data_IF_562914144950
#
_entry.id   IF_562914144950
#
_cell.length_a   1.000
_cell.length_b   1.000
_cell.length_c   1.000
_cell.angle_alpha   90.00
_cell.angle_beta   90.00
_cell.angle_gamma   90.00
#
_symmetry.space_group_name_H-M   'P 1'
#
loop_
_entity.id
_entity.type
_entity.pdbx_description
1 polymer ?
2 non-polymer ?
3 non-polymer ?
4 water ?
#
# COMPACT_ATOMS: atom_id res chain seq x y z
N UNK A 4 2.86 -22.08 8.33
CA UNK A 4 2.50 -20.64 8.47
C UNK A 4 1.10 -20.48 9.07
N UNK A 5 0.96 -19.56 10.02
CA UNK A 5 -0.32 -19.30 10.64
C UNK A 5 -0.89 -17.95 10.20
N UNK A 6 -0.02 -17.10 9.67
CA UNK A 6 -0.41 -15.78 9.20
C UNK A 6 0.35 -15.45 7.93
N UNK A 7 -0.36 -14.95 6.91
CA UNK A 7 0.28 -14.59 5.65
C UNK A 7 -0.14 -13.18 5.26
N UNK A 8 0.85 -12.30 5.11
CA UNK A 8 0.61 -10.90 4.73
C UNK A 8 0.83 -10.77 3.23
N UNK A 9 -0.13 -10.17 2.54
CA UNK A 9 -0.08 -10.05 1.08
C UNK A 9 -0.24 -8.61 0.59
N UNK A 10 0.75 -8.11 -0.14
CA UNK A 10 0.69 -6.76 -0.69
C UNK A 10 -0.43 -6.72 -1.72
N UNK A 11 -1.02 -5.53 -1.93
CA UNK A 11 -2.14 -5.40 -2.87
C UNK A 11 -1.66 -5.15 -4.29
N UNK A 12 -1.26 -3.91 -4.59
CA UNK A 12 -0.79 -3.57 -5.94
C UNK A 12 0.45 -4.38 -6.33
N UNK A 13 0.53 -4.80 -7.59
CA UNK A 13 1.69 -5.54 -8.07
C UNK A 13 1.93 -6.90 -7.45
N UNK A 14 1.03 -7.32 -6.57
CA UNK A 14 1.18 -8.59 -5.87
C UNK A 14 -0.12 -9.37 -5.98
N UNK A 15 -1.11 -9.06 -5.12
CA UNK A 15 -2.38 -9.75 -5.20
C UNK A 15 -3.09 -9.36 -6.50
N UNK A 16 -2.97 -8.08 -6.86
CA UNK A 16 -3.60 -7.59 -8.08
C UNK A 16 -2.72 -7.81 -9.31
N UNK A 17 -3.33 -8.18 -10.43
CA UNK A 17 -2.56 -8.35 -11.65
C UNK A 17 -2.43 -6.97 -12.31
N UNK A 18 -1.88 -6.93 -13.52
CA UNK A 18 -1.67 -5.67 -14.21
C UNK A 18 -2.95 -4.95 -14.66
N UNK A 19 -4.09 -5.60 -14.49
CA UNK A 19 -5.37 -5.00 -14.83
C UNK A 19 -6.13 -4.71 -13.54
N UNK A 20 -5.41 -4.82 -12.43
CA UNK A 20 -5.93 -4.61 -11.09
C UNK A 20 -7.13 -5.48 -10.73
N UNK A 21 -7.08 -6.73 -11.19
CA UNK A 21 -8.11 -7.70 -10.91
C UNK A 21 -7.51 -8.69 -9.92
N UNK A 22 -8.37 -9.40 -9.21
CA UNK A 22 -7.92 -10.46 -8.33
C UNK A 22 -8.32 -11.66 -9.19
N UNK A 23 -7.33 -12.41 -9.68
CA UNK A 23 -7.61 -13.56 -10.54
C UNK A 23 -8.40 -14.63 -9.83
N UNK A 24 -9.05 -15.50 -10.61
CA UNK A 24 -9.80 -16.58 -10.01
C UNK A 24 -8.84 -17.44 -9.18
N UNK A 25 -7.64 -17.64 -9.72
CA UNK A 25 -6.63 -18.45 -9.04
C UNK A 25 -6.24 -17.85 -7.69
N UNK A 26 -6.02 -16.54 -7.66
CA UNK A 26 -5.66 -15.87 -6.42
C UNK A 26 -6.81 -15.87 -5.43
N UNK A 27 -8.04 -15.67 -5.92
CA UNK A 27 -9.18 -15.67 -5.02
C UNK A 27 -9.31 -17.05 -4.38
N UNK A 28 -9.20 -18.09 -5.19
CA UNK A 28 -9.29 -19.46 -4.68
C UNK A 28 -8.19 -19.74 -3.66
N UNK A 29 -6.97 -19.25 -3.95
CA UNK A 29 -5.84 -19.46 -3.04
C UNK A 29 -6.08 -18.78 -1.69
N UNK A 30 -6.65 -17.57 -1.72
CA UNK A 30 -6.94 -16.83 -0.48
C UNK A 30 -7.98 -17.57 0.36
N UNK A 31 -9.05 -18.00 -0.27
CA UNK A 31 -10.11 -18.72 0.43
C UNK A 31 -9.61 -20.06 0.97
N UNK A 32 -8.72 -20.71 0.24
CA UNK A 32 -8.19 -22.00 0.69
C UNK A 32 -7.34 -21.78 1.94
N UNK A 33 -6.56 -20.71 1.95
CA UNK A 33 -5.72 -20.39 3.08
C UNK A 33 -6.59 -20.14 4.30
N UNK A 34 -7.69 -19.42 4.13
CA UNK A 34 -8.57 -19.14 5.25
C UNK A 34 -9.24 -20.42 5.70
N UNK A 35 -9.48 -21.31 4.73
CA UNK A 35 -10.10 -22.61 4.97
C UNK A 35 -9.15 -23.47 5.81
N UNK A 36 -7.84 -23.30 5.57
CA UNK A 36 -6.83 -24.06 6.32
C UNK A 36 -6.60 -23.46 7.71
N UNK A 37 -7.34 -22.40 8.04
CA UNK A 37 -7.18 -21.78 9.33
C UNK A 37 -6.05 -20.76 9.41
N UNK A 38 -5.56 -20.33 8.24
CA UNK A 38 -4.49 -19.35 8.18
C UNK A 38 -5.08 -17.93 8.18
N UNK A 39 -4.51 -17.05 8.98
CA UNK A 39 -4.98 -15.67 9.03
C UNK A 39 -4.39 -14.95 7.83
N UNK A 40 -5.25 -14.42 6.97
CA UNK A 40 -4.77 -13.72 5.78
C UNK A 40 -4.90 -12.22 5.97
N UNK A 41 -3.83 -11.50 5.68
CA UNK A 41 -3.81 -10.05 5.80
C UNK A 41 -3.34 -9.42 4.49
N UNK A 42 -4.08 -8.41 4.03
CA UNK A 42 -3.73 -7.69 2.81
C UNK A 42 -3.18 -6.35 3.29
N UNK A 43 -1.99 -6.01 2.83
CA UNK A 43 -1.31 -4.78 3.26
C UNK A 43 -1.01 -3.81 2.12
N UNK A 44 -1.45 -2.57 2.28
CA UNK A 44 -1.30 -1.56 1.23
C UNK A 44 -1.04 -0.15 1.73
N UNK A 45 -0.55 0.70 0.84
CA UNK A 45 -0.31 2.09 1.17
C UNK A 45 -1.60 2.87 0.91
N UNK A 46 -2.56 2.22 0.26
CA UNK A 46 -3.84 2.85 -0.05
C UNK A 46 -4.77 2.88 1.16
N UNK A 47 -5.96 3.44 0.97
CA UNK A 47 -6.93 3.54 2.04
C UNK A 47 -7.72 2.24 2.22
N UNK A 48 -8.23 2.02 3.43
CA UNK A 48 -9.03 0.84 3.69
C UNK A 48 -10.21 0.75 2.70
N UNK A 49 -10.84 1.89 2.40
CA UNK A 49 -11.97 1.87 1.49
C UNK A 49 -11.58 1.53 0.05
N UNK A 50 -10.31 1.74 -0.30
CA UNK A 50 -9.82 1.41 -1.64
C UNK A 50 -9.78 -0.12 -1.74
N UNK A 51 -9.39 -0.77 -0.66
CA UNK A 51 -9.32 -2.23 -0.64
C UNK A 51 -10.73 -2.80 -0.67
N UNK A 52 -11.63 -2.21 0.11
CA UNK A 52 -13.02 -2.67 0.17
C UNK A 52 -13.72 -2.57 -1.18
N UNK A 53 -13.40 -1.53 -1.95
CA UNK A 53 -14.01 -1.35 -3.25
C UNK A 53 -13.68 -2.52 -4.17
N UNK A 54 -12.51 -3.11 -3.97
CA UNK A 54 -12.09 -4.26 -4.78
C UNK A 54 -12.62 -5.58 -4.21
N UNK A 55 -12.57 -5.71 -2.89
CA UNK A 55 -12.99 -6.94 -2.23
C UNK A 55 -14.49 -7.15 -2.06
N UNK A 56 -15.22 -6.06 -1.81
CA UNK A 56 -16.67 -6.14 -1.62
C UNK A 56 -17.41 -6.91 -2.70
N UNK A 57 -17.22 -6.55 -3.98
CA UNK A 57 -17.90 -7.24 -5.07
C UNK A 57 -17.55 -8.72 -5.18
N UNK A 58 -16.38 -9.09 -4.66
CA UNK A 58 -15.91 -10.47 -4.72
C UNK A 58 -16.24 -11.26 -3.46
N UNK A 59 -16.76 -10.58 -2.45
CA UNK A 59 -17.08 -11.26 -1.21
C UNK A 59 -15.85 -11.67 -0.43
N UNK A 60 -14.72 -11.05 -0.73
CA UNK A 60 -13.47 -11.36 -0.03
C UNK A 60 -13.37 -10.56 1.25
N UNK A 61 -13.03 -11.24 2.34
CA UNK A 61 -12.87 -10.61 3.64
C UNK A 61 -11.59 -11.07 4.30
N UNK A 62 -10.65 -10.15 4.47
CA UNK A 62 -9.37 -10.47 5.09
C UNK A 62 -9.02 -9.35 6.06
N UNK A 63 -7.97 -9.55 6.84
CA UNK A 63 -7.51 -8.48 7.71
C UNK A 63 -6.95 -7.50 6.70
N UNK A 64 -6.97 -6.21 7.03
CA UNK A 64 -6.45 -5.22 6.11
C UNK A 64 -5.56 -4.21 6.82
N UNK A 65 -4.33 -4.11 6.34
CA UNK A 65 -3.38 -3.13 6.86
C UNK A 65 -3.37 -2.09 5.74
N UNK A 66 -3.72 -0.86 6.08
CA UNK A 66 -3.77 0.21 5.08
C UNK A 66 -2.95 1.42 5.49
N UNK A 67 -2.86 2.40 4.59
CA UNK A 67 -2.10 3.61 4.86
C UNK A 67 -0.68 3.32 5.30
N UNK A 68 -0.05 2.36 4.64
CA UNK A 68 1.33 1.99 4.91
C UNK A 68 1.57 1.46 6.33
N UNK A 69 0.57 0.80 6.90
CA UNK A 69 0.74 0.26 8.23
C UNK A 69 0.25 1.17 9.34
N UNK A 70 -0.37 2.28 8.96
CA UNK A 70 -0.90 3.21 9.94
C UNK A 70 -2.28 2.77 10.43
N UNK A 71 -2.95 1.95 9.63
CA UNK A 71 -4.29 1.48 9.97
C UNK A 71 -4.49 -0.02 9.83
N UNK A 72 -5.20 -0.61 10.79
CA UNK A 72 -5.48 -2.05 10.76
C UNK A 72 -6.97 -2.31 11.03
N UNK A 73 -7.59 -3.13 10.18
CA UNK A 73 -8.99 -3.53 10.33
C UNK A 73 -9.05 -5.05 10.24
N UNK A 74 -10.05 -5.65 10.87
CA UNK A 74 -10.20 -7.09 10.80
C UNK A 74 -11.08 -7.42 9.59
N UNK A 75 -11.30 -8.72 9.32
CA UNK A 75 -12.14 -9.14 8.18
C UNK A 75 -13.52 -8.51 8.07
N UNK A 76 -14.15 -8.24 9.19
CA UNK A 76 -15.48 -7.65 9.20
C UNK A 76 -15.46 -6.13 9.25
N UNK A 77 -14.26 -5.54 9.17
CA UNK A 77 -14.16 -4.10 9.20
C UNK A 77 -14.04 -3.46 10.57
N UNK A 78 -13.80 -4.26 11.61
CA UNK A 78 -13.63 -3.71 12.94
C UNK A 78 -12.26 -3.07 13.01
N UNK A 79 -12.18 -1.88 13.59
CA UNK A 79 -10.91 -1.17 13.71
C UNK A 79 -10.03 -1.76 14.81
N UNK A 80 -8.76 -2.01 14.48
CA UNK A 80 -7.81 -2.54 15.46
C UNK A 80 -6.73 -1.54 15.79
N UNK A 81 -6.49 -0.57 14.92
CA UNK A 81 -5.44 0.39 15.20
C UNK A 81 -5.32 1.56 14.23
N UNK A 82 -4.97 2.73 14.74
CA UNK A 82 -4.71 3.88 13.87
C UNK A 82 -3.53 4.63 14.48
N UNK A 83 -2.50 4.78 13.66
CA UNK A 83 -1.24 5.42 14.06
C UNK A 83 -1.14 6.68 13.24
N UNK A 84 -1.34 7.81 13.89
CA UNK A 84 -1.33 9.10 13.21
C UNK A 84 -0.01 9.85 13.18
N UNK A 85 0.09 10.75 12.20
CA UNK A 85 1.25 11.62 12.04
C UNK A 85 0.91 12.85 12.88
N UNK A 86 1.86 13.29 13.72
CA UNK A 86 1.64 14.47 14.54
C UNK A 86 1.16 15.59 13.63
N UNK A 87 0.09 16.28 14.04
CA UNK A 87 -0.48 17.35 13.23
C UNK A 87 0.48 18.46 12.82
N UNK A 88 1.39 18.85 13.70
CA UNK A 88 2.33 19.90 13.36
C UNK A 88 3.32 19.39 12.30
N UNK A 89 3.69 18.13 12.40
CA UNK A 89 4.60 17.54 11.43
C UNK A 89 3.87 17.38 10.09
N UNK A 90 2.58 17.04 10.15
CA UNK A 90 1.78 16.88 8.94
C UNK A 90 1.66 18.24 8.25
N UNK A 91 1.44 19.28 9.05
CA UNK A 91 1.32 20.63 8.50
C UNK A 91 2.61 20.98 7.78
N UNK A 92 3.73 20.69 8.43
CA UNK A 92 5.05 20.98 7.88
C UNK A 92 5.27 20.27 6.55
N UNK A 93 4.96 18.98 6.51
CA UNK A 93 5.12 18.18 5.29
C UNK A 93 4.25 18.69 4.15
N UNK A 94 2.98 18.89 4.42
CA UNK A 94 2.05 19.33 3.38
C UNK A 94 2.37 20.73 2.87
N UNK A 95 2.77 21.62 3.77
CA UNK A 95 3.11 22.98 3.36
C UNK A 95 4.29 22.92 2.39
N UNK A 96 5.27 22.07 2.70
CA UNK A 96 6.45 21.92 1.86
C UNK A 96 6.09 21.29 0.50
N UNK A 97 5.35 20.19 0.52
CA UNK A 97 4.97 19.52 -0.72
C UNK A 97 4.19 20.45 -1.66
N UNK A 98 3.24 21.19 -1.10
CA UNK A 98 2.43 22.09 -1.90
C UNK A 98 3.23 23.27 -2.43
N UNK A 99 4.07 23.86 -1.57
CA UNK A 99 4.87 25.01 -1.99
C UNK A 99 5.91 24.62 -3.03
N UNK A 100 6.34 23.37 -2.99
CA UNK A 100 7.36 22.89 -3.93
C UNK A 100 6.80 22.23 -5.18
N UNK A 101 5.49 22.37 -5.40
CA UNK A 101 4.85 21.83 -6.58
C UNK A 101 4.83 20.32 -6.77
N UNK A 102 4.73 19.58 -5.67
CA UNK A 102 4.64 18.13 -5.74
C UNK A 102 3.15 17.82 -5.78
N UNK A 103 2.77 16.74 -6.47
CA UNK A 103 1.36 16.34 -6.45
C UNK A 103 1.33 15.60 -5.11
N UNK A 104 0.20 15.61 -4.42
CA UNK A 104 0.14 14.88 -3.16
C UNK A 104 -1.26 14.39 -2.82
N UNK A 105 -1.31 13.34 -2.02
CA UNK A 105 -2.57 12.75 -1.60
C UNK A 105 -2.46 12.53 -0.09
N UNK A 106 -3.50 12.92 0.64
CA UNK A 106 -3.49 12.78 2.09
C UNK A 106 -4.50 11.73 2.53
N UNK A 107 -4.01 10.59 3.01
CA UNK A 107 -4.86 9.52 3.46
C UNK A 107 -5.30 9.77 4.89
N UNK A 108 -6.61 9.90 5.08
CA UNK A 108 -7.18 10.15 6.40
C UNK A 108 -8.29 9.14 6.64
N UNK A 109 -9.06 9.34 7.70
CA UNK A 109 -10.14 8.40 7.97
C UNK A 109 -11.28 8.54 6.98
N UNK A 110 -11.74 9.78 6.81
CA UNK A 110 -12.86 10.09 5.92
C UNK A 110 -12.60 9.87 4.42
N UNK A 111 -11.48 10.40 3.92
CA UNK A 111 -11.17 10.26 2.51
C UNK A 111 -9.71 10.57 2.22
N UNK A 112 -9.38 10.62 0.94
CA UNK A 112 -8.03 10.95 0.50
C UNK A 112 -8.11 12.36 -0.06
N UNK A 113 -7.58 13.33 0.67
CA UNK A 113 -7.62 14.72 0.25
C UNK A 113 -6.50 15.04 -0.73
N UNK A 114 -6.81 15.84 -1.73
CA UNK A 114 -5.82 16.22 -2.73
C UNK A 114 -6.29 17.41 -3.54
N UNK A 115 -5.35 18.26 -3.96
CA UNK A 115 -5.66 19.45 -4.76
C UNK A 115 -5.49 19.17 -6.25
N UNK A 116 -5.03 17.96 -6.59
CA UNK A 116 -4.80 17.59 -7.98
C UNK A 116 -6.09 17.34 -8.77
N UNK A 117 -6.04 17.52 -10.09
CA UNK A 117 -7.21 17.26 -10.92
C UNK A 117 -7.18 15.80 -11.42
N UNK A 118 -8.20 15.42 -12.18
CA UNK A 118 -8.28 14.05 -12.67
C UNK A 118 -7.08 13.56 -13.46
N UNK A 119 -6.60 14.36 -14.40
CA UNK A 119 -5.45 13.97 -15.21
C UNK A 119 -4.23 13.71 -14.35
N UNK A 120 -3.99 14.61 -13.40
CA UNK A 120 -2.84 14.50 -12.52
C UNK A 120 -2.94 13.28 -11.62
N UNK A 121 -4.13 13.02 -11.08
CA UNK A 121 -4.34 11.86 -10.22
C UNK A 121 -4.19 10.57 -11.02
N UNK A 122 -4.61 10.59 -12.28
CA UNK A 122 -4.48 9.40 -13.12
C UNK A 122 -2.99 9.16 -13.39
N UNK A 123 -2.22 10.23 -13.54
CA UNK A 123 -0.79 10.04 -13.78
C UNK A 123 -0.13 9.38 -12.59
N UNK A 124 -0.57 9.73 -11.38
CA UNK A 124 0.00 9.11 -10.19
C UNK A 124 -0.33 7.62 -10.22
N UNK A 125 -1.58 7.30 -10.53
CA UNK A 125 -1.99 5.91 -10.58
C UNK A 125 -1.29 5.13 -11.68
N UNK A 126 -1.18 5.72 -12.87
CA UNK A 126 -0.51 5.07 -13.98
C UNK A 126 0.93 4.73 -13.58
N UNK A 127 1.56 5.60 -12.79
CA UNK A 127 2.92 5.35 -12.34
C UNK A 127 2.96 4.10 -11.47
N UNK A 128 1.92 3.88 -10.67
CA UNK A 128 1.84 2.70 -9.82
C UNK A 128 1.80 1.45 -10.71
N UNK A 129 0.90 1.46 -11.69
CA UNK A 129 0.73 0.35 -12.63
C UNK A 129 2.03 0.04 -13.36
N UNK A 130 2.62 1.06 -13.98
CA UNK A 130 3.85 0.88 -14.74
C UNK A 130 5.05 0.42 -13.91
N UNK A 131 5.13 0.89 -12.66
CA UNK A 131 6.25 0.51 -11.82
C UNK A 131 6.17 -0.95 -11.42
N UNK A 132 4.94 -1.42 -11.19
CA UNK A 132 4.71 -2.81 -10.79
C UNK A 132 4.94 -3.77 -11.95
N UNK A 133 4.52 -3.35 -13.15
CA UNK A 133 4.64 -4.17 -14.35
C UNK A 133 5.22 -3.37 -15.52
N UNK A 134 6.52 -3.09 -15.47
CA UNK A 134 7.20 -2.32 -16.52
C UNK A 134 7.09 -2.97 -17.90
N UNK A 135 6.85 -4.27 -17.91
CA UNK A 135 6.75 -5.04 -19.16
C UNK A 135 5.36 -5.02 -19.80
N UNK A 136 4.38 -4.48 -19.10
CA UNK A 136 3.01 -4.46 -19.59
C UNK A 136 2.73 -3.42 -20.68
N UNK A 137 1.77 -3.75 -21.53
CA UNK A 137 1.36 -2.86 -22.62
C UNK A 137 0.78 -1.60 -22.00
N UNK A 138 1.29 -0.45 -22.41
CA UNK A 138 0.82 0.84 -21.87
C UNK A 138 -0.68 1.07 -22.00
N UNK A 139 -1.28 0.57 -23.08
CA UNK A 139 -2.72 0.75 -23.28
C UNK A 139 -3.53 -0.06 -22.28
N UNK A 140 -3.07 -1.28 -21.99
CA UNK A 140 -3.76 -2.12 -21.04
C UNK A 140 -3.68 -1.47 -19.66
N UNK A 141 -2.50 -0.96 -19.31
CA UNK A 141 -2.30 -0.32 -18.02
C UNK A 141 -3.13 0.96 -17.87
N UNK A 142 -3.20 1.77 -18.92
CA UNK A 142 -3.97 3.00 -18.87
C UNK A 142 -5.46 2.72 -18.69
N UNK A 143 -5.99 1.78 -19.47
CA UNK A 143 -7.40 1.44 -19.38
C UNK A 143 -7.75 1.01 -17.96
N UNK A 144 -6.88 0.18 -17.39
CA UNK A 144 -7.10 -0.30 -16.03
C UNK A 144 -6.95 0.81 -15.02
N UNK A 145 -5.98 1.70 -15.24
CA UNK A 145 -5.75 2.83 -14.34
C UNK A 145 -6.98 3.75 -14.31
N UNK A 146 -7.65 3.86 -15.44
CA UNK A 146 -8.84 4.70 -15.54
C UNK A 146 -9.98 4.05 -14.75
N UNK A 147 -10.13 2.74 -14.87
CA UNK A 147 -11.18 2.04 -14.14
C UNK A 147 -10.90 2.23 -12.65
N UNK A 148 -9.64 2.10 -12.27
CA UNK A 148 -9.24 2.28 -10.87
C UNK A 148 -9.61 3.67 -10.35
N UNK A 149 -9.24 4.69 -11.12
CA UNK A 149 -9.54 6.06 -10.73
C UNK A 149 -11.04 6.29 -10.60
N UNK A 150 -11.81 5.67 -11.50
CA UNK A 150 -13.26 5.82 -11.49
C UNK A 150 -13.91 5.33 -10.20
N UNK A 151 -13.18 4.52 -9.44
CA UNK A 151 -13.70 3.98 -8.18
C UNK A 151 -12.98 4.61 -7.00
N UNK A 152 -12.24 5.69 -7.27
CA UNK A 152 -11.48 6.37 -6.24
C UNK A 152 -12.38 7.12 -5.26
N UNK A 153 -11.80 7.48 -4.12
CA UNK A 153 -12.53 8.21 -3.10
C UNK A 153 -11.80 9.45 -2.69
N UNK A 154 -11.44 10.26 -3.69
CA UNK A 154 -10.71 11.50 -3.44
C UNK A 154 -11.66 12.62 -3.07
N UNK A 155 -11.14 13.57 -2.30
CA UNK A 155 -11.89 14.74 -1.87
C UNK A 155 -10.98 15.91 -2.24
N UNK A 156 -11.51 16.84 -3.02
CA UNK A 156 -10.73 17.98 -3.46
C UNK A 156 -10.58 19.10 -2.43
N UNK A 157 -9.40 19.69 -2.40
CA UNK A 157 -9.10 20.82 -1.52
C UNK A 157 -8.30 21.81 -2.34
N UNK A 158 -8.50 23.10 -2.09
CA UNK A 158 -7.77 24.14 -2.82
C UNK A 158 -6.36 24.23 -2.27
N UNK A 159 -6.23 24.02 -0.97
CA UNK A 159 -4.93 24.07 -0.29
C UNK A 159 -4.95 23.16 0.93
N UNK A 160 -3.77 22.65 1.30
CA UNK A 160 -3.63 21.77 2.46
C UNK A 160 -4.12 22.51 3.69
N UNK A 161 -4.12 23.83 3.62
CA UNK A 161 -4.55 24.68 4.72
C UNK A 161 -5.94 24.29 5.22
N UNK A 162 -6.80 23.91 4.29
CA UNK A 162 -8.17 23.53 4.61
C UNK A 162 -8.28 22.33 5.56
N UNK A 163 -7.19 21.56 5.66
CA UNK A 163 -7.23 20.39 6.53
C UNK A 163 -6.90 20.74 7.98
N UNK A 164 -6.60 22.02 8.23
CA UNK A 164 -6.25 22.46 9.58
C UNK A 164 -7.10 23.61 10.10
N UNK A 165 -7.66 24.40 9.18
CA UNK A 165 -8.47 25.56 9.58
C UNK A 165 -9.94 25.22 9.84
N UNK A 166 -10.22 23.97 10.20
CA UNK A 166 -11.60 23.56 10.46
C UNK A 166 -11.74 22.87 11.81
N UNK A 167 -12.85 23.13 12.49
CA UNK A 167 -13.09 22.51 13.80
C UNK A 167 -13.74 21.14 13.67
N UNK A 168 -13.11 20.25 12.89
CA UNK A 168 -13.61 18.90 12.71
C UNK A 168 -12.47 17.91 12.85
N UNK A 169 -12.71 16.77 13.50
CA UNK A 169 -11.68 15.74 13.69
C UNK A 169 -11.14 15.21 12.37
N UNK A 170 -9.82 15.23 12.21
CA UNK A 170 -9.18 14.74 10.99
C UNK A 170 -7.79 14.18 11.33
N UNK A 171 -7.65 12.87 11.15
CA UNK A 171 -6.37 12.22 11.43
C UNK A 171 -5.59 12.01 10.14
N UNK A 172 -4.28 12.20 10.23
CA UNK A 172 -3.39 12.04 9.08
C UNK A 172 -2.66 10.70 9.23
N UNK A 173 -2.89 9.80 8.29
CA UNK A 173 -2.27 8.47 8.35
C UNK A 173 -1.07 8.27 7.42
N UNK A 174 -1.21 8.71 6.17
CA UNK A 174 -0.14 8.52 5.20
C UNK A 174 -0.23 9.66 4.20
N UNK A 175 0.94 10.16 3.77
CA UNK A 175 1.00 11.24 2.81
C UNK A 175 1.85 10.78 1.64
N UNK A 176 1.24 10.79 0.45
CA UNK A 176 1.95 10.40 -0.76
C UNK A 176 2.38 11.65 -1.52
N UNK A 177 3.65 11.68 -1.92
CA UNK A 177 4.20 12.79 -2.68
C UNK A 177 4.60 12.25 -4.03
N UNK A 178 4.38 13.02 -5.10
CA UNK A 178 4.70 12.57 -6.45
C UNK A 178 5.30 13.68 -7.30
N UNK A 179 6.23 13.30 -8.17
CA UNK A 179 6.84 14.24 -9.10
C UNK A 179 7.40 13.51 -10.30
N UNK A 180 7.22 14.08 -11.49
CA UNK A 180 7.73 13.48 -12.72
C UNK A 180 9.25 13.63 -12.79
N UNK A 181 9.77 14.56 -12.00
CA UNK A 181 11.20 14.89 -12.04
C UNK A 181 12.12 14.22 -11.03
N UNK A 182 13.13 13.53 -11.55
CA UNK A 182 14.10 12.84 -10.72
C UNK A 182 14.68 13.75 -9.64
N UNK A 183 15.00 14.98 -10.01
CA UNK A 183 15.59 15.93 -9.06
C UNK A 183 14.67 16.21 -7.87
N UNK A 184 13.38 16.34 -8.14
CA UNK A 184 12.39 16.60 -7.10
C UNK A 184 12.23 15.38 -6.20
N UNK A 185 12.28 14.20 -6.80
CA UNK A 185 12.14 12.97 -6.04
C UNK A 185 13.32 12.79 -5.10
N UNK A 186 14.53 13.08 -5.59
CA UNK A 186 15.71 12.95 -4.75
C UNK A 186 15.66 13.96 -3.60
N UNK A 187 15.20 15.17 -3.90
CA UNK A 187 15.10 16.22 -2.89
C UNK A 187 14.14 15.83 -1.77
N UNK A 188 13.01 15.21 -2.15
CA UNK A 188 12.04 14.79 -1.16
C UNK A 188 12.63 13.70 -0.28
N UNK A 189 13.34 12.76 -0.88
CA UNK A 189 13.94 11.66 -0.15
C UNK A 189 14.99 12.16 0.84
N UNK A 190 15.86 13.06 0.36
CA UNK A 190 16.91 13.62 1.21
C UNK A 190 16.36 14.38 2.41
N UNK A 191 15.24 15.05 2.20
CA UNK A 191 14.60 15.84 3.24
C UNK A 191 14.04 15.03 4.41
N UNK A 192 13.52 13.83 4.13
CA UNK A 192 12.93 13.02 5.17
C UNK A 192 13.61 11.70 5.52
N UNK A 193 14.65 11.33 4.77
CA UNK A 193 15.32 10.06 5.02
C UNK A 193 15.92 9.93 6.43
N UNK A 194 16.20 11.06 7.07
CA UNK A 194 16.78 11.04 8.41
C UNK A 194 15.80 11.45 9.51
N UNK A 195 14.54 11.70 9.15
CA UNK A 195 13.53 12.08 10.13
C UNK A 195 13.16 10.87 10.98
N UNK A 196 13.58 10.88 12.23
CA UNK A 196 13.32 9.77 13.14
C UNK A 196 11.88 9.64 13.62
N UNK A 197 11.07 10.67 13.38
CA UNK A 197 9.67 10.64 13.78
C UNK A 197 8.78 10.17 12.63
N UNK A 198 9.39 9.82 11.50
CA UNK A 198 8.63 9.39 10.34
C UNK A 198 9.16 8.12 9.68
N UNK A 199 8.31 7.52 8.85
CA UNK A 199 8.66 6.33 8.08
C UNK A 199 8.61 6.81 6.63
N UNK A 200 9.71 6.61 5.90
CA UNK A 200 9.79 7.03 4.50
C UNK A 200 9.93 5.82 3.58
N UNK A 201 9.00 5.69 2.64
CA UNK A 201 9.03 4.59 1.68
C UNK A 201 8.57 5.08 0.32
N UNK A 202 8.46 4.15 -0.63
CA UNK A 202 7.98 4.45 -1.98
C UNK A 202 7.19 3.26 -2.47
N UNK A 203 6.13 3.50 -3.24
CA UNK A 203 5.31 2.43 -3.78
C UNK A 203 5.30 2.46 -5.31
N UNK A 204 6.06 3.38 -5.88
CA UNK A 204 6.16 3.54 -7.33
C UNK A 204 7.36 4.42 -7.68
N UNK A 205 7.88 4.26 -8.90
CA UNK A 205 9.05 5.01 -9.34
C UNK A 205 9.02 6.53 -9.16
N UNK A 206 7.86 7.14 -9.25
CA UNK A 206 7.80 8.59 -9.10
C UNK A 206 7.09 9.10 -7.84
N UNK A 207 7.05 8.28 -6.80
CA UNK A 207 6.45 8.72 -5.56
C UNK A 207 7.25 8.30 -4.34
N UNK A 208 6.85 8.85 -3.22
CA UNK A 208 7.41 8.52 -1.92
C UNK A 208 6.23 8.70 -0.98
N UNK A 209 6.22 7.94 0.11
CA UNK A 209 5.14 8.02 1.08
C UNK A 209 5.70 8.27 2.47
N UNK A 210 4.99 9.07 3.24
CA UNK A 210 5.41 9.41 4.59
C UNK A 210 4.31 9.09 5.60
N UNK A 211 4.64 8.30 6.60
CA UNK A 211 3.69 7.95 7.66
C UNK A 211 4.47 8.13 8.96
N UNK A 212 3.81 7.92 10.10
CA UNK A 212 4.49 8.07 11.37
C UNK A 212 5.56 7.00 11.55
N UNK A 213 6.52 7.25 12.44
CA UNK A 213 7.60 6.31 12.69
C UNK A 213 7.13 4.89 12.97
N UNK A 214 6.05 4.76 13.74
CA UNK A 214 5.52 3.44 14.08
C UNK A 214 4.55 2.88 13.07
N UNK A 215 4.39 3.58 11.94
CA UNK A 215 3.50 3.11 10.88
C UNK A 215 4.28 2.63 9.66
N UNK A 216 4.43 1.31 9.55
CA UNK A 216 5.11 0.70 8.40
C UNK A 216 4.44 -0.65 8.22
N UNK A 217 4.53 -1.23 7.02
CA UNK A 217 3.89 -2.52 6.81
C UNK A 217 4.47 -3.57 7.75
N UNK A 218 5.78 -3.50 7.99
CA UNK A 218 6.42 -4.46 8.88
C UNK A 218 5.98 -4.32 10.33
N UNK A 219 5.89 -3.09 10.83
CA UNK A 219 5.47 -2.87 12.21
C UNK A 219 4.00 -3.26 12.42
N UNK A 220 3.18 -3.02 11.41
CA UNK A 220 1.76 -3.37 11.51
C UNK A 220 1.62 -4.88 11.56
N UNK A 221 2.46 -5.57 10.78
CA UNK A 221 2.43 -7.03 10.75
C UNK A 221 2.82 -7.55 12.13
N UNK A 222 3.87 -6.99 12.72
CA UNK A 222 4.31 -7.42 14.04
C UNK A 222 3.22 -7.17 15.08
N UNK A 223 2.59 -6.01 14.99
CA UNK A 223 1.53 -5.61 15.91
C UNK A 223 0.38 -6.63 15.87
N UNK A 224 -0.01 -7.03 14.67
CA UNK A 224 -1.10 -7.97 14.49
C UNK A 224 -0.73 -9.38 14.95
N UNK A 225 0.46 -9.83 14.55
CA UNK A 225 0.91 -11.16 14.93
C UNK A 225 0.92 -11.29 16.45
N UNK A 226 1.44 -10.27 17.12
CA UNK A 226 1.51 -10.28 18.57
C UNK A 226 0.12 -10.43 19.20
N UNK A 227 -0.84 -9.66 18.70
CA UNK A 227 -2.20 -9.71 19.24
C UNK A 227 -2.88 -11.05 19.01
N UNK A 228 -2.56 -11.69 17.89
CA UNK A 228 -3.16 -12.98 17.56
C UNK A 228 -2.36 -14.13 18.19
N UNK A 229 -1.33 -13.80 18.94
CA UNK A 229 -0.49 -14.80 19.59
C UNK A 229 0.17 -15.72 18.57
N UNK A 230 0.62 -15.14 17.47
CA UNK A 230 1.27 -15.90 16.41
C UNK A 230 2.74 -15.49 16.32
N UNK A 231 3.66 -16.45 16.51
CA UNK A 231 5.10 -16.19 16.44
C UNK A 231 5.47 -15.70 15.04
N UNK A 232 6.39 -14.75 14.95
CA UNK A 232 6.81 -14.24 13.64
C UNK A 232 7.41 -15.35 12.79
N UNK A 233 7.96 -16.36 13.44
CA UNK A 233 8.56 -17.49 12.72
C UNK A 233 7.47 -18.23 11.93
N UNK A 234 6.23 -18.04 12.33
CA UNK A 234 5.10 -18.69 11.67
C UNK A 234 4.30 -17.72 10.81
N UNK A 235 4.97 -16.69 10.30
CA UNK A 235 4.34 -15.71 9.44
C UNK A 235 5.14 -15.57 8.15
N UNK A 236 4.44 -15.25 7.06
CA UNK A 236 5.08 -15.05 5.76
C UNK A 236 4.51 -13.76 5.18
N UNK A 237 5.29 -13.08 4.36
CA UNK A 237 4.85 -11.83 3.72
C UNK A 237 5.36 -11.84 2.29
N UNK A 238 4.53 -11.38 1.37
CA UNK A 238 4.89 -11.35 -0.04
C UNK A 238 4.61 -9.97 -0.64
N UNK A 239 5.52 -9.50 -1.50
CA UNK A 239 5.35 -8.19 -2.12
C UNK A 239 6.29 -7.97 -3.28
N UNK A 240 6.13 -6.86 -3.99
CA UNK A 240 6.97 -6.52 -5.14
C UNK A 240 7.66 -5.18 -5.03
N UNK A 241 7.07 -4.27 -4.26
CA UNK A 241 7.59 -2.91 -4.14
C UNK A 241 8.39 -2.54 -2.89
N UNK A 242 9.08 -1.41 -2.97
CA UNK A 242 9.94 -0.95 -1.89
C UNK A 242 9.25 -0.80 -0.54
N UNK A 243 7.98 -0.40 -0.53
CA UNK A 243 7.26 -0.23 0.73
C UNK A 243 6.96 -1.56 1.42
N UNK A 244 7.29 -2.67 0.76
CA UNK A 244 7.07 -3.99 1.33
C UNK A 244 8.30 -4.53 2.05
N UNK A 245 9.44 -3.87 1.87
CA UNK A 245 10.69 -4.32 2.47
C UNK A 245 10.58 -4.66 3.95
N UNK A 246 10.04 -3.72 4.73
CA UNK A 246 9.92 -3.94 6.18
C UNK A 246 9.06 -5.14 6.56
N UNK A 247 8.04 -5.47 5.77
CA UNK A 247 7.24 -6.63 6.18
C UNK A 247 7.90 -7.95 5.79
N UNK A 248 8.68 -7.96 4.70
CA UNK A 248 9.39 -9.19 4.34
C UNK A 248 10.43 -9.43 5.43
N UNK A 249 11.06 -8.34 5.88
CA UNK A 249 12.07 -8.44 6.93
C UNK A 249 11.46 -8.91 8.24
N UNK A 250 10.26 -8.42 8.55
CA UNK A 250 9.59 -8.79 9.78
C UNK A 250 9.09 -10.24 9.79
N UNK A 251 8.58 -10.71 8.65
CA UNK A 251 8.05 -12.06 8.55
C UNK A 251 9.10 -13.16 8.65
N UNK A 252 8.66 -14.34 9.11
CA UNK A 252 9.56 -15.46 9.23
C UNK A 252 10.06 -15.83 7.83
N UNK A 253 9.17 -15.73 6.85
CA UNK A 253 9.53 -16.02 5.46
C UNK A 253 9.11 -14.86 4.57
N UNK A 254 10.10 -14.21 3.94
CA UNK A 254 9.82 -13.10 3.05
C UNK A 254 9.81 -13.60 1.62
N UNK A 255 8.73 -13.32 0.89
CA UNK A 255 8.61 -13.77 -0.49
C UNK A 255 8.54 -12.60 -1.47
N UNK A 256 9.33 -12.67 -2.54
CA UNK A 256 9.33 -11.62 -3.55
C UNK A 256 8.53 -12.07 -4.76
N UNK A 257 7.74 -11.17 -5.32
CA UNK A 257 6.96 -11.48 -6.51
C UNK A 257 7.93 -11.57 -7.69
N UNK A 258 7.52 -12.27 -8.76
CA UNK A 258 8.38 -12.41 -9.93
C UNK A 258 8.69 -11.06 -10.58
N UNK A 259 7.75 -10.12 -10.45
CA UNK A 259 7.89 -8.79 -11.03
C UNK A 259 8.43 -7.79 -10.00
N UNK A 260 8.94 -8.29 -8.88
CA UNK A 260 9.45 -7.42 -7.83
C UNK A 260 10.71 -6.66 -8.20
N UNK A 261 10.93 -5.57 -7.47
CA UNK A 261 12.11 -4.74 -7.64
C UNK A 261 13.30 -5.61 -7.26
N UNK A 262 14.47 -5.31 -7.82
CA UNK A 262 15.66 -6.10 -7.53
C UNK A 262 16.02 -6.12 -6.04
N UNK A 263 15.86 -5.00 -5.34
CA UNK A 263 16.20 -4.97 -3.92
C UNK A 263 15.26 -5.84 -3.10
N UNK A 264 14.01 -5.97 -3.54
CA UNK A 264 13.05 -6.81 -2.82
C UNK A 264 13.41 -8.28 -3.06
N UNK A 265 13.76 -8.62 -4.31
CA UNK A 265 14.14 -10.00 -4.60
C UNK A 265 15.39 -10.36 -3.80
N UNK A 266 16.30 -9.40 -3.67
CA UNK A 266 17.55 -9.62 -2.96
C UNK A 266 17.39 -10.04 -1.49
N UNK A 267 16.48 -9.42 -0.77
CA UNK A 267 16.27 -9.76 0.64
C UNK A 267 15.31 -10.92 0.88
N UNK A 268 14.62 -11.36 -0.16
CA UNK A 268 13.64 -12.44 -0.02
C UNK A 268 14.25 -13.81 0.21
N UNK A 269 13.50 -14.66 0.91
CA UNK A 269 13.91 -16.03 1.21
C UNK A 269 13.37 -16.95 0.12
N UNK A 270 12.38 -16.47 -0.61
CA UNK A 270 11.77 -17.23 -1.69
C UNK A 270 11.26 -16.25 -2.75
N UNK A 271 11.14 -16.73 -3.98
CA UNK A 271 10.66 -15.90 -5.08
C UNK A 271 9.57 -16.68 -5.80
N UNK A 272 8.46 -16.00 -6.09
CA UNK A 272 7.36 -16.66 -6.76
C UNK A 272 7.18 -16.09 -8.18
N UNK A 273 6.10 -16.48 -8.85
CA UNK A 273 5.82 -16.02 -10.21
C UNK A 273 5.39 -14.55 -10.20
N UNK A 274 5.21 -13.97 -11.38
CA UNK A 274 4.77 -12.57 -11.45
C UNK A 274 3.32 -12.46 -10.99
N UNK A 275 2.88 -11.24 -10.70
CA UNK A 275 1.50 -11.07 -10.28
C UNK A 275 0.54 -11.57 -11.34
N UNK A 276 0.86 -11.32 -12.61
CA UNK A 276 -0.01 -11.76 -13.71
C UNK A 276 -0.08 -13.27 -13.85
N UNK A 277 0.97 -13.97 -13.42
CA UNK A 277 1.00 -15.42 -13.50
C UNK A 277 0.50 -16.05 -12.20
N UNK A 278 -0.24 -15.26 -11.41
CA UNK A 278 -0.79 -15.72 -10.14
C UNK A 278 0.26 -16.12 -9.11
N UNK A 279 1.27 -15.27 -8.96
CA UNK A 279 2.33 -15.52 -8.00
C UNK A 279 1.84 -15.77 -6.58
N UNK A 280 0.81 -15.04 -6.16
CA UNK A 280 0.30 -15.24 -4.82
C UNK A 280 -0.24 -16.66 -4.66
N UNK A 281 -1.00 -17.13 -5.64
CA UNK A 281 -1.53 -18.49 -5.58
C UNK A 281 -0.37 -19.50 -5.59
N UNK A 282 0.63 -19.27 -6.46
CA UNK A 282 1.78 -20.16 -6.54
C UNK A 282 2.48 -20.26 -5.19
N UNK A 283 2.64 -19.13 -4.52
CA UNK A 283 3.28 -19.14 -3.22
C UNK A 283 2.49 -19.97 -2.23
N UNK A 284 1.17 -19.77 -2.21
CA UNK A 284 0.30 -20.52 -1.31
C UNK A 284 0.41 -22.03 -1.45
N UNK A 285 0.46 -22.48 -2.70
CA UNK A 285 0.51 -23.91 -2.98
C UNK A 285 1.89 -24.52 -3.13
N UNK A 286 2.87 -23.71 -3.51
CA UNK A 286 4.21 -24.24 -3.77
C UNK A 286 5.42 -23.61 -3.09
N UNK A 287 5.21 -22.77 -2.07
CA UNK A 287 6.35 -22.17 -1.37
C UNK A 287 6.23 -22.16 0.14
N UNK A 288 5.02 -22.29 0.67
CA UNK A 288 4.84 -22.28 2.10
C UNK A 288 4.48 -23.65 2.66
X LIG B 1 0.66 -0.98 -2.53
X LIG B 1 1.53 -2.07 -3.01
X LIG B 1 1.01 -0.66 -1.12
X LIG B 1 0.90 0.23 -3.38
X LIG B 1 -0.75 -1.39 -2.63
X LIG C 1 -0.79 -25.97 -9.96
X LIG C 1 0.08 -27.14 -10.22
X LIG C 1 -0.45 -25.37 -8.64
X LIG C 1 -0.60 -24.97 -11.03
X LIG C 1 -2.22 -26.41 -9.93
X LIG D 1 3.18 -3.25 -4.52
#
# INVERSE_FOLDING_TARGET
>A
SNAMKLIAIDLDGTLLNSKHQVSLENENALRQAQRDGIEVVVSTGRAHFDVMSIFEPLGIKTWVISANGAVIHDPEGRLYHHETIDKKRAYDILSWLESENYYYEVFTGSAIYTPQNGRELLDVELDRFRSANPEADLSVLKQAAEVQYSQSGFAYINSFQELFEADEPIDFYNILGFSFFKEKLEAGWKRYEHAEDLTLVSSAEHNFELSSRKASKGQALKRLAKQLNIPLEETAAVGDSLNDKSMLEAAGKGVAMGNAREDIKSIADAVTLTNDEHGVAHMMKHLL
>B hetero
1 PO4 P O1 O2 O3 O4
>C hetero
1 PO4 P O1 O2 O3 O4
>D hetero
1 CA CA
#
